data_IF_735976173684
#
_entry.id   IF_735976173684
#
_cell.length_a   1.000
_cell.length_b   1.000
_cell.length_c   1.000
_cell.angle_alpha   90.00
_cell.angle_beta   90.00
_cell.angle_gamma   90.00
#
_symmetry.space_group_name_H-M   'P 1'
#
loop_
_entity.id
_entity.type
_entity.pdbx_description
1 polymer ?
#
# COMPACT_ATOMS: atom_id res chain seq x y z
N UNK A 1 -8.98 11.83 -2.93
CA UNK A 1 -7.74 11.79 -3.03
C UNK A 1 -6.98 12.97 -1.73
N UNK A 2 -6.68 12.05 -0.44
CA UNK A 2 -6.08 12.86 0.36
C UNK A 2 -4.33 12.58 -0.02
N UNK A 3 -4.24 13.19 -0.73
CA UNK A 3 -2.24 13.11 -0.51
C UNK A 3 -1.38 13.61 0.23
N UNK A 4 -1.70 14.30 1.09
CA UNK A 4 -1.41 14.93 2.90
C UNK A 4 -2.30 16.08 2.89
N UNK A 5 -3.13 15.50 3.32
CA UNK A 5 -4.46 16.63 4.54
C UNK A 5 -4.02 16.64 6.16
N UNK A 6 -3.61 15.69 6.94
CA UNK A 6 -3.06 15.94 7.82
C UNK A 6 -1.64 16.34 7.82
N UNK A 7 -1.41 17.60 8.72
CA UNK A 7 0.02 17.68 9.64
C UNK A 7 1.06 16.54 9.52
N UNK A 8 1.13 15.54 8.48
CA UNK A 8 2.34 14.59 9.22
C UNK A 8 3.30 14.55 9.69
N UNK A 9 3.64 14.71 10.83
CA UNK A 9 4.28 14.87 11.74
C UNK A 9 5.71 14.06 11.89
N UNK A 10 5.58 13.00 11.08
CA UNK A 10 6.86 12.23 10.34
C UNK A 10 6.18 11.58 9.50
N UNK A 11 6.87 11.40 8.29
CA UNK A 11 7.30 10.35 7.01
C UNK A 11 7.34 9.24 7.31
N UNK A 12 6.93 8.43 6.78
CA UNK A 12 7.71 6.72 6.99
C UNK A 12 8.68 6.93 6.42
N UNK A 13 9.80 5.79 7.01
CA UNK A 13 10.79 5.36 6.19
C UNK A 13 10.71 4.36 4.84
N UNK A 14 11.39 4.30 4.22
CA UNK A 14 11.35 3.03 3.11
C UNK A 14 11.24 2.07 3.77
N UNK A 15 12.06 1.86 4.99
CA UNK A 15 11.87 -0.05 5.36
C UNK A 15 10.41 0.11 5.79
N UNK A 16 10.00 0.90 6.51
CA UNK A 16 8.42 0.54 7.44
C UNK A 16 7.09 1.00 6.17
N UNK A 17 7.60 1.77 4.88
CA UNK A 17 6.78 1.44 3.29
C UNK A 17 6.42 -0.24 2.86
N UNK A 18 7.81 -0.72 2.65
CA UNK A 18 8.30 -1.63 2.18
C UNK A 18 7.59 -2.72 3.25
N UNK A 19 7.81 -2.55 4.77
CA UNK A 19 7.16 -3.61 5.69
C UNK A 19 5.36 -3.71 5.12
N UNK A 20 4.79 -2.96 4.94
CA UNK A 20 3.32 -2.46 5.03
C UNK A 20 3.11 -2.89 3.37
N UNK A 21 3.80 -2.62 2.30
CA UNK A 21 3.69 -2.85 0.96
C UNK A 21 3.70 -4.51 1.08
N UNK A 22 4.50 -5.24 1.67
CA UNK A 22 4.53 -6.37 1.79
C UNK A 22 3.22 -7.19 2.27
N UNK A 23 2.77 -6.68 3.91
CA UNK A 23 1.87 -7.08 4.56
C UNK A 23 0.40 -6.72 3.65
N UNK A 24 -0.12 -6.05 3.00
CA UNK A 24 -0.97 -5.60 1.90
C UNK A 24 -1.09 -6.80 0.72
N UNK A 25 0.30 -6.93 0.07
CA UNK A 25 0.53 -8.17 -1.29
C UNK A 25 -0.25 -9.78 -0.42
N UNK A 26 0.58 -9.78 0.79
CA UNK A 26 0.43 -11.30 1.66
C UNK A 26 -1.40 -11.48 2.05
N UNK A 27 -1.76 -10.19 2.31
CA UNK A 27 -3.22 -10.09 3.30
C UNK A 27 -4.10 -10.28 1.93
N UNK A 28 -3.75 -10.45 0.81
CA UNK A 28 -5.20 -10.58 -0.68
C UNK A 28 -6.09 -9.73 -0.02
N UNK A 29 -6.50 -8.76 0.76
CA UNK A 29 -7.79 -7.95 1.05
C UNK A 29 -8.55 -8.29 1.67
N UNK A 30 -8.54 -9.17 2.61
CA UNK A 30 -8.86 -10.27 3.33
C UNK A 30 -9.34 -9.17 5.23
N UNK A 31 -8.23 -8.71 4.90
CA UNK A 31 -8.42 -7.50 5.97
C UNK A 31 -9.02 -6.26 6.31
N UNK A 32 -9.35 -5.69 7.56
CA UNK A 32 -9.65 -4.74 7.01
C UNK A 32 -8.26 -3.77 7.47
N UNK A 33 -8.45 -2.35 6.94
CA UNK A 33 -7.60 -1.10 7.35
C UNK A 33 -6.84 -1.58 8.89
N UNK A 34 -7.80 -1.64 10.12
CA UNK A 34 -7.01 -1.49 11.30
C UNK A 34 -7.00 -3.13 11.48
N UNK A 35 -7.21 -3.97 11.36
CA UNK A 35 -7.16 -5.73 11.36
C UNK A 35 -5.54 -5.70 10.63
N UNK A 36 -5.38 -5.16 9.69
CA UNK A 36 -3.84 -5.54 9.00
C UNK A 36 -2.85 -4.79 9.77
N UNK A 37 -3.60 -3.57 10.01
CA UNK A 37 -2.41 -2.88 11.47
C UNK A 37 -2.17 -3.60 12.35
N UNK A 38 -2.96 -4.51 13.17
CA UNK A 38 -2.58 -5.56 14.46
C UNK A 38 -2.14 -6.36 13.85
N UNK A 39 -1.66 -6.75 12.55
CA UNK A 39 -1.11 -8.00 12.09
C UNK A 39 0.11 -7.53 12.25
N UNK A 40 0.99 -6.17 11.63
CA UNK A 40 2.01 -5.67 10.92
C UNK A 40 3.31 -6.60 11.68
N UNK A 41 4.39 -6.80 11.27
CA UNK A 41 5.40 -7.65 11.79
C UNK A 41 6.36 -6.99 12.94
N UNK A 42 6.09 -5.18 12.71
CA UNK A 42 6.18 -4.10 13.77
C UNK A 42 5.29 -3.65 14.02
N UNK A 43 5.23 -3.00 15.29
CA UNK A 43 4.32 -1.94 15.17
C UNK A 43 4.38 -0.55 14.89
N UNK A 44 3.38 0.33 13.97
CA UNK A 44 3.94 1.48 13.45
C UNK A 44 2.61 2.62 14.10
N UNK A 45 3.16 3.88 14.27
CA UNK A 45 2.15 4.74 14.45
C UNK A 45 0.73 4.69 13.54
N UNK A 46 -0.06 5.06 14.07
CA UNK A 46 -1.57 4.67 13.01
C UNK A 46 -1.40 5.72 11.98
N UNK A 47 -1.00 7.04 12.13
CA UNK A 47 -0.70 8.59 11.28
C UNK A 47 0.50 7.52 10.02
N UNK A 48 1.34 6.82 10.68
CA UNK A 48 2.18 6.62 9.81
C UNK A 48 2.24 5.41 9.25
N UNK A 49 1.12 4.63 9.50
CA UNK A 49 0.35 3.33 8.33
C UNK A 49 -0.55 4.01 7.74
N UNK A 50 -1.44 5.10 8.08
CA UNK A 50 -2.59 5.62 7.18
C UNK A 50 -1.59 6.46 6.09
N UNK A 51 -0.84 7.56 6.51
CA UNK A 51 0.02 7.86 5.55
C UNK A 51 0.61 7.19 4.39
N UNK A 52 1.34 6.11 4.96
CA UNK A 52 1.60 4.75 4.05
C UNK A 52 0.09 4.30 2.97
N UNK A 53 -0.81 3.91 3.50
CA UNK A 53 -2.13 3.47 2.74
C UNK A 53 -2.01 4.58 1.37
N UNK A 54 -1.98 5.96 2.09
CA UNK A 54 -2.50 6.95 1.06
C UNK A 54 -1.85 7.53 0.14
N UNK A 55 -0.71 6.75 0.19
CA UNK A 55 0.58 7.16 -1.09
C UNK A 55 0.37 5.75 -1.74
N UNK A 56 0.40 4.46 -1.36
CA UNK A 56 0.11 3.55 -2.31
C UNK A 56 -1.40 3.31 -2.97
N UNK A 57 -2.17 4.01 -2.60
CA UNK A 57 -3.56 4.08 -2.97
C UNK A 57 -3.30 5.29 -4.42
N UNK A 58 -2.11 6.34 -3.84
CA UNK A 58 -2.47 7.33 -5.00
C UNK A 58 -1.52 7.21 -6.03
N UNK A 59 -0.10 6.01 -5.31
CA UNK A 59 0.71 5.08 -6.44
C UNK A 59 -0.33 4.02 -7.55
N UNK A 60 -1.48 4.05 -6.97
CA UNK A 60 -2.23 3.11 -7.66
C UNK A 60 -1.62 1.57 -7.44
N UNK A 61 -1.42 1.34 -6.08
CA UNK A 61 -0.90 -0.27 -6.00
C UNK A 61 -2.61 -1.16 -5.26
N UNK A 62 -2.56 -0.13 -4.28
CA UNK A 62 -4.25 -0.43 -3.53
C UNK A 62 -5.60 0.19 -4.09
N UNK A 63 -6.40 -0.43 -3.58
CA UNK A 63 -8.04 0.35 -3.21
C UNK A 63 -8.21 0.16 -2.20
N UNK A 64 -8.86 0.90 -1.68
CA UNK A 64 -9.68 0.92 -0.57
C UNK A 64 -11.21 0.55 -0.79
N UNK A 65 -11.68 -0.47 -0.67
CA UNK A 65 -13.00 -0.66 -0.91
C UNK A 65 -14.29 -0.07 0.35
N UNK A 66 -15.35 -0.33 -0.42
CA UNK A 66 -16.20 0.61 1.12
C UNK A 66 -16.26 0.59 2.18
N UNK A 67 -15.93 -0.92 2.93
CA UNK A 67 -16.28 -1.77 4.08
C UNK A 67 -14.73 -1.36 4.40
N UNK A 68 -13.93 -0.74 3.90
CA UNK A 68 -12.32 -0.12 4.60
C UNK A 68 -11.50 -1.76 4.33
N UNK A 69 -11.37 -2.42 3.31
CA UNK A 69 -10.38 -3.23 3.23
C UNK A 69 -9.31 -2.67 1.96
N UNK A 70 -7.90 -2.72 2.24
CA UNK A 70 -7.24 -2.48 1.56
C UNK A 70 -6.46 -3.73 0.61
N UNK A 71 -7.16 -3.44 -0.66
CA UNK A 71 -6.93 -4.15 -1.65
C UNK A 71 -5.74 -4.58 -2.57
N UNK A 72 -4.61 -5.27 -2.59
CA UNK A 72 -3.79 -5.36 -3.63
C UNK A 72 -3.99 -5.35 -5.29
N UNK A 73 -3.99 -4.62 -6.08
CA UNK A 73 -4.22 -4.47 -7.45
C UNK A 73 -2.63 -4.19 -7.97
N UNK A 74 -1.69 -4.12 -7.95
CA UNK A 74 -0.42 -4.13 -8.27
C UNK A 74 0.09 -5.37 -8.81
N UNK A 75 0.48 -5.42 -10.22
CA UNK A 75 0.07 -6.84 -10.82
C UNK A 75 1.80 -6.96 -11.86
N UNK A 76 2.51 -7.31 -10.78
CA UNK A 76 4.28 -6.95 -11.44
C UNK A 76 4.49 -7.87 -12.21
N UNK A 77 3.70 -9.42 -12.47
CA UNK A 77 4.24 -10.45 -12.99
C UNK A 77 4.04 -10.09 -14.50
N UNK A 78 2.48 -9.88 -14.69
CA UNK A 78 2.30 -9.30 -15.96
C UNK A 78 2.82 -8.02 -16.55
N UNK A 79 3.20 -7.03 -15.68
CA UNK A 79 4.19 -6.01 -16.19
C UNK A 79 5.35 -6.56 -16.58
N UNK A 80 5.99 -7.27 -15.79
CA UNK A 80 7.35 -8.10 -16.36
C UNK A 80 7.40 -8.72 -17.85
N UNK A 81 6.09 -9.23 -18.19
CA UNK A 81 5.99 -9.98 -19.35
C UNK A 81 5.83 -8.99 -20.60
N UNK A 82 4.94 -7.99 -20.35
CA UNK A 82 4.45 -7.19 -21.35
C UNK A 82 6.22 -6.09 -21.43
N UNK A 83 6.62 -5.96 -20.14
CA UNK A 83 8.04 -5.54 -21.28
C UNK A 83 9.01 -5.84 -21.75
N UNK A 84 8.87 -7.84 -21.41
CA UNK A 84 9.96 -8.26 -22.49
C UNK A 84 9.36 -8.65 -23.69
N UNK A 85 7.87 -8.62 -24.31
CA UNK A 85 7.12 -8.26 -25.35
C UNK A 85 7.64 -7.13 -26.07
N UNK A 86 8.49 -6.06 -25.76
CA UNK A 86 8.93 -5.22 -25.63
C UNK A 86 7.84 -3.83 -25.76
N UNK A 87 6.83 -3.88 -24.72
CA UNK A 87 6.44 -2.55 -24.37
C UNK A 87 6.48 -1.92 -23.29
N UNK A 88 7.03 -0.98 -24.12
CA UNK A 88 7.96 0.51 -22.89
C UNK A 88 7.00 1.22 -23.06
N UNK A 89 6.63 2.14 -21.49
CA UNK A 89 5.71 3.01 -20.65
C UNK A 89 7.24 4.20 -20.94
N UNK A 90 6.91 5.45 -21.81
CA UNK A 90 7.93 6.05 -21.52
C UNK A 90 7.48 7.02 -20.45
#
# INVERSE_FOLDING_TARGET
MQVFKNEVLRFPRLDTVLMIEKALMDAGGDYSVRELWKKLPKQVMWQTYMATLDYLEYSGKILIDTEKHPIWIWAPKEVKELKKKGLVVR
#
